data_IF_377129646537
#
_entry.id   IF_377129646537
#
_cell.length_a   1.000
_cell.length_b   1.000
_cell.length_c   1.000
_cell.angle_alpha   90.00
_cell.angle_beta   90.00
_cell.angle_gamma   90.00
#
_symmetry.space_group_name_H-M   'P 1'
#
loop_
_entity.id
_entity.type
_entity.pdbx_description
1 polymer ?
#
# COMPACT_ATOMS: atom_id res chain seq x y z
N UNK A 1 -35.31 22.06 1.33
CA UNK A 1 -35.16 20.86 0.34
C UNK A 1 -33.92 20.87 0.49
N UNK A 2 -33.68 19.16 1.14
CA UNK A 2 -32.09 19.35 0.82
C UNK A 2 -31.53 18.65 0.20
N UNK A 3 -30.45 19.55 -0.24
CA UNK A 3 -30.04 19.15 -1.69
C UNK A 3 -29.30 18.04 -1.47
N UNK A 4 -28.86 16.67 -2.17
CA UNK A 4 -28.14 15.86 -2.16
C UNK A 4 -27.32 15.70 -2.60
N UNK A 5 -26.28 15.79 -1.82
CA UNK A 5 -24.95 15.53 -1.97
C UNK A 5 -24.43 14.69 -2.77
N UNK A 6 -23.58 14.68 -4.37
CA UNK A 6 -23.15 13.92 -5.10
C UNK A 6 -22.10 13.08 -4.32
N UNK A 7 -21.25 13.74 -4.46
CA UNK A 7 -19.65 13.36 -3.78
C UNK A 7 -19.12 13.96 -2.45
N UNK A 8 -18.32 13.58 -2.15
CA UNK A 8 -17.13 14.17 -1.07
C UNK A 8 -16.21 13.94 -1.65
N UNK A 9 -15.11 15.05 -0.79
CA UNK A 9 -13.70 15.15 -1.39
C UNK A 9 -12.95 15.42 0.26
N UNK A 10 -12.28 14.07 0.28
CA UNK A 10 -11.63 13.91 1.48
C UNK A 10 -10.28 14.08 1.77
N UNK A 11 -9.43 14.62 2.56
CA UNK A 11 -8.28 14.87 2.48
C UNK A 11 -7.35 13.61 3.55
N UNK A 12 -6.86 12.89 2.68
CA UNK A 12 -6.24 11.59 3.07
C UNK A 12 -4.98 11.63 3.22
N UNK A 13 -3.93 12.72 3.34
CA UNK A 13 -2.75 13.67 3.69
C UNK A 13 -2.66 14.77 3.57
N UNK A 14 -1.64 15.07 4.18
CA UNK A 14 -1.17 16.80 4.45
C UNK A 14 -1.65 17.28 5.98
N UNK A 15 -1.59 18.77 6.11
CA UNK A 15 -1.84 19.20 6.93
C UNK A 15 -2.62 19.26 7.84
N UNK A 16 -4.30 18.76 7.49
CA UNK A 16 -5.35 18.68 7.52
C UNK A 16 -6.18 17.26 7.53
N UNK A 17 -5.51 16.40 7.33
CA UNK A 17 -5.68 14.84 7.15
C UNK A 17 -7.42 14.52 7.94
N UNK A 18 -7.74 14.09 7.13
CA UNK A 18 -9.29 13.10 8.04
C UNK A 18 -10.60 14.83 7.64
N UNK A 19 -10.02 15.82 7.08
CA UNK A 19 -11.51 16.43 6.84
C UNK A 19 -12.00 16.47 5.41
N UNK A 20 -13.10 16.37 5.51
CA UNK A 20 -14.21 16.23 4.52
C UNK A 20 -15.05 17.61 4.06
N UNK A 21 -15.41 17.38 2.75
CA UNK A 21 -16.18 17.99 1.75
C UNK A 21 -16.87 17.78 1.21
N UNK A 22 -18.48 18.32 1.57
CA UNK A 22 -19.76 18.02 0.41
C UNK A 22 -19.58 18.86 -0.64
N UNK A 23 -19.68 18.12 -1.94
CA UNK A 23 -20.13 18.21 -2.84
C UNK A 23 -21.68 18.15 -3.87
N UNK A 24 -22.72 19.45 -3.69
CA UNK A 24 -23.90 19.04 -4.27
C UNK A 24 -23.69 18.98 -5.72
N UNK A 25 -25.27 18.92 -5.71
CA UNK A 25 -25.41 18.08 -7.61
C UNK A 25 -25.47 19.77 -8.55
N UNK A 26 -25.26 19.97 -9.12
CA UNK A 26 -24.93 21.21 -10.33
C UNK A 26 -24.08 22.35 -9.35
N UNK A 27 -23.12 22.40 -9.06
CA UNK A 27 -22.45 23.20 -7.42
C UNK A 27 -20.80 22.74 -7.81
N UNK A 28 -19.90 23.79 -7.65
CA UNK A 28 -18.92 24.05 -8.02
C UNK A 28 -18.24 24.20 -6.48
N UNK A 29 -17.36 23.31 -5.79
CA UNK A 29 -16.60 23.41 -4.78
C UNK A 29 -14.80 23.90 -5.69
N UNK A 30 -14.90 25.34 -4.72
CA UNK A 30 -13.42 25.88 -4.84
C UNK A 30 -12.39 25.22 -3.97
N UNK A 31 -11.78 24.78 -4.47
CA UNK A 31 -10.76 23.89 -3.75
C UNK A 31 -9.37 25.13 -3.28
N UNK A 32 -8.72 25.64 -2.35
CA UNK A 32 -7.54 26.49 -2.09
C UNK A 32 -7.52 26.84 -0.47
N UNK A 33 -6.28 27.57 0.00
CA UNK A 33 -6.36 27.76 1.04
C UNK A 33 -6.84 30.08 1.52
N UNK A 34 -7.42 30.25 0.76
CA UNK A 34 -8.24 31.69 0.68
C UNK A 34 -8.96 31.42 1.05
N UNK A 35 -9.88 32.59 1.49
CA UNK A 35 -10.84 33.07 2.45
C UNK A 35 -12.07 32.62 1.29
N UNK A 36 -11.40 33.09 -0.07
CA UNK A 36 -12.74 32.75 -1.34
C UNK A 36 -12.76 31.28 -1.76
N UNK A 37 -12.38 30.82 -0.99
CA UNK A 37 -12.19 29.22 -1.34
C UNK A 37 -13.22 28.17 0.03
N UNK A 38 -14.31 27.87 -0.65
CA UNK A 38 -14.89 26.43 -0.11
C UNK A 38 -14.39 25.75 0.77
N UNK A 39 -13.18 25.78 0.44
CA UNK A 39 -12.40 24.51 1.37
C UNK A 39 -11.39 25.10 2.62
N UNK A 40 -11.08 26.10 2.37
CA UNK A 40 -9.61 26.81 3.45
C UNK A 40 -8.46 25.96 4.09
N UNK A 41 -8.22 25.36 3.19
CA UNK A 41 -6.65 24.18 3.18
C UNK A 41 -5.76 25.05 3.91
N UNK A 42 -5.17 24.67 5.02
CA UNK A 42 -4.11 25.27 5.80
C UNK A 42 -2.82 24.75 5.27
N UNK A 43 -2.20 24.74 3.70
CA UNK A 43 -1.26 24.47 3.06
C UNK A 43 -0.23 25.36 2.19
N UNK A 44 0.46 25.69 2.79
CA UNK A 44 1.12 26.97 2.39
C UNK A 44 1.65 26.79 0.83
N UNK A 45 1.56 25.83 0.50
CA UNK A 45 1.94 25.26 -0.91
C UNK A 45 0.70 25.02 -2.14
N UNK A 46 -0.83 25.51 -1.20
CA UNK A 46 -1.49 25.95 -2.20
C UNK A 46 -1.92 27.21 -2.40
N UNK A 47 -2.61 27.61 -3.70
CA UNK A 47 -2.49 28.79 -3.99
C UNK A 47 -4.18 29.48 -3.48
N UNK A 48 -4.32 30.59 -3.20
CA UNK A 48 -5.43 30.97 -2.62
C UNK A 48 -7.09 30.56 -3.09
N UNK A 49 -6.98 30.60 -4.45
CA UNK A 49 -7.45 29.87 -5.40
C UNK A 49 -6.63 28.50 -6.09
N UNK A 50 -6.51 27.45 -6.01
CA UNK A 50 -5.94 26.61 -7.08
C UNK A 50 -6.58 25.62 -7.94
N UNK A 51 -8.03 24.95 -7.55
CA UNK A 51 -8.61 24.41 -8.35
C UNK A 51 -9.81 24.51 -8.17
N UNK A 52 -10.81 24.28 -9.07
CA UNK A 52 -11.94 23.74 -8.84
C UNK A 52 -12.73 22.58 -9.65
N UNK A 53 -13.62 22.10 -8.22
CA UNK A 53 -14.28 20.67 -8.60
C UNK A 53 -16.20 20.97 -9.02
N UNK A 54 -16.06 20.62 -10.29
CA UNK A 54 -17.56 21.22 -10.74
C UNK A 54 -18.53 19.68 -11.28
N UNK A 55 -19.51 20.02 -10.54
CA UNK A 55 -20.61 18.73 -10.37
C UNK A 55 -21.72 19.29 -11.95
N UNK A 56 -21.79 18.73 -12.63
CA UNK A 56 -22.61 18.43 -13.89
C UNK A 56 -23.29 17.65 -14.35
N UNK A 57 -24.71 16.98 -14.04
CA UNK A 57 -25.21 16.00 -14.45
C UNK A 57 -24.88 14.95 -13.81
N UNK A 58 -24.06 14.83 -12.86
CA UNK A 58 -23.48 13.85 -12.22
C UNK A 58 -21.83 13.06 -13.09
N UNK A 59 -21.10 13.94 -13.29
CA UNK A 59 -20.14 14.67 -14.44
C UNK A 59 -19.33 15.20 -12.99
N UNK A 60 -18.14 14.29 -12.78
CA UNK A 60 -17.48 15.41 -12.02
C UNK A 60 -16.17 16.05 -12.41
N UNK A 61 -15.98 17.46 -12.78
CA UNK A 61 -14.96 17.89 -13.58
C UNK A 61 -14.19 18.39 -12.71
N UNK A 62 -12.64 18.25 -13.06
CA UNK A 62 -11.39 19.60 -11.84
C UNK A 62 -10.78 20.36 -12.86
N UNK A 63 -10.51 21.56 -12.87
CA UNK A 63 -10.37 22.80 -13.87
C UNK A 63 -9.25 23.27 -12.65
N UNK A 64 -8.19 23.16 -13.50
CA UNK A 64 -6.93 23.69 -12.71
C UNK A 64 -7.04 25.64 -12.73
N UNK A 65 -7.17 26.44 -11.80
CA UNK A 65 -6.80 27.49 -11.97
C UNK A 65 -5.41 28.30 -11.78
N UNK A 66 -4.46 27.75 -12.29
CA UNK A 66 -3.28 27.93 -12.38
C UNK A 66 -1.95 28.12 -11.05
N UNK A 67 -1.86 26.95 -9.80
CA UNK A 67 -1.82 27.09 -8.69
C UNK A 67 0.07 26.78 -9.12
N UNK A 68 0.36 27.60 -8.54
CA UNK A 68 2.09 27.69 -8.38
C UNK A 68 2.86 26.18 -8.19
N UNK A 69 2.30 25.55 -7.23
CA UNK A 69 2.56 24.04 -7.39
C UNK A 69 2.33 22.99 -8.42
N UNK A 70 1.23 23.41 -9.35
CA UNK A 70 0.71 22.69 -10.27
C UNK A 70 -0.46 21.85 -9.14
N UNK A 71 -1.18 20.87 -10.26
CA UNK A 71 -2.19 20.35 -9.85
C UNK A 71 -2.12 19.01 -10.21
N UNK A 72 -2.10 18.10 -9.64
CA UNK A 72 -1.82 16.55 -10.34
C UNK A 72 -3.08 15.41 -10.47
N UNK A 73 -3.64 15.24 -10.53
CA UNK A 73 -4.86 13.79 -10.82
C UNK A 73 -4.35 12.61 -11.12
N UNK A 74 -4.28 11.96 -9.59
CA UNK A 74 -3.86 10.53 -9.97
C UNK A 74 -2.31 10.45 -10.43
N UNK A 75 -1.78 10.77 -9.90
CA UNK A 75 0.13 11.61 -10.45
C UNK A 75 0.33 11.94 -11.69
N UNK A 76 -0.99 12.59 -12.65
CA UNK A 76 -0.51 13.23 -13.45
C UNK A 76 -0.86 14.74 -13.32
N UNK A 77 0.10 15.74 -13.60
CA UNK A 77 -0.15 16.74 -13.65
C UNK A 77 -1.00 17.04 -14.65
N UNK A 78 -1.89 18.06 -14.46
CA UNK A 78 -3.18 18.16 -14.95
C UNK A 78 -2.86 19.78 -15.69
N UNK A 79 -2.99 19.70 -16.85
CA UNK A 79 -3.08 21.11 -17.93
C UNK A 79 -4.28 21.30 -18.37
N UNK A 80 -5.47 22.13 -17.80
CA UNK A 80 -7.11 23.02 -18.42
C UNK A 80 -7.51 21.66 -17.17
N UNK A 81 -8.34 20.84 -17.72
CA UNK A 81 -9.25 20.52 -17.14
C UNK A 81 -9.29 18.61 -17.17
N UNK A 82 -10.16 17.79 -15.90
CA UNK A 82 -10.41 16.63 -16.13
C UNK A 82 -11.81 16.15 -15.73
N UNK A 83 -11.96 15.14 -16.12
CA UNK A 83 -12.93 14.22 -15.55
C UNK A 83 -12.61 13.45 -14.56
N UNK A 84 -13.34 13.39 -13.20
CA UNK A 84 -12.80 12.69 -11.93
C UNK A 84 -13.74 11.84 -12.07
N UNK A 85 -13.28 10.49 -11.76
CA UNK A 85 -13.77 9.26 -11.04
C UNK A 85 -13.77 9.15 -10.09
N UNK A 86 -14.51 8.35 -8.94
CA UNK A 86 -15.22 8.03 -7.81
C UNK A 86 -13.62 7.08 -7.26
N UNK A 87 -12.49 7.61 -6.23
CA UNK A 87 -11.51 7.53 -6.41
C UNK A 87 -10.41 8.05 -6.27
N UNK A 88 -10.81 8.92 -7.69
CA UNK A 88 -9.13 9.69 -7.84
C UNK A 88 -8.91 10.47 -6.87
N UNK A 89 -7.41 10.56 -6.57
CA UNK A 89 -6.78 11.16 -5.86
C UNK A 89 -6.03 12.54 -6.21
N UNK A 90 -6.00 13.62 -6.14
CA UNK A 90 -6.18 14.91 -5.88
C UNK A 90 -4.30 15.10 -5.28
N UNK A 91 -3.47 15.66 -6.00
CA UNK A 91 -2.15 16.56 -5.17
C UNK A 91 -2.39 17.77 -5.33
N UNK A 92 -2.19 18.31 -4.21
CA UNK A 92 -2.41 19.79 -4.14
C UNK A 92 -0.88 20.48 -3.10
N UNK A 93 0.08 20.53 -3.42
CA UNK A 93 0.70 21.06 -2.68
C UNK A 93 1.68 19.88 -1.78
N UNK A 94 1.13 19.91 -0.26
CA UNK A 94 1.55 18.83 0.69
C UNK A 94 0.34 17.88 0.66
N UNK A 95 -1.03 18.75 0.44
CA UNK A 95 -2.16 18.20 0.68
C UNK A 95 -2.63 16.94 -0.37
N UNK A 96 -3.22 15.97 0.02
CA UNK A 96 -3.82 14.60 -0.94
C UNK A 96 -4.94 14.63 -0.89
N UNK A 97 -6.03 15.00 -1.73
CA UNK A 97 -7.54 14.70 -1.62
C UNK A 97 -8.07 13.20 -2.16
N UNK A 98 -9.07 13.11 -1.90
CA UNK A 98 -9.14 11.73 -2.31
C UNK A 98 -11.36 12.05 -2.46
N UNK A 99 -11.56 11.85 -4.23
CA UNK A 99 -12.80 12.11 -4.46
C UNK A 99 -13.69 10.80 -4.08
N UNK A 100 -14.84 10.36 -2.95
CA UNK A 100 -15.41 9.62 -2.36
C UNK A 100 -16.68 9.95 -2.48
N UNK A 101 -17.83 8.57 -2.83
CA UNK A 101 -18.96 8.77 -2.56
C UNK A 101 -19.67 9.70 -1.54
N UNK A 102 -21.16 10.38 -1.61
CA UNK A 102 -21.66 11.08 -0.13
C UNK A 102 -21.68 10.40 0.87
N UNK A 103 -22.05 9.11 0.45
CA UNK A 103 -22.75 8.01 1.10
C UNK A 103 -21.60 7.21 1.89
N UNK A 104 -20.41 7.57 1.89
CA UNK A 104 -19.08 7.47 2.96
C UNK A 104 -18.92 8.06 3.77
N UNK A 105 -19.46 9.51 4.13
CA UNK A 105 -19.00 10.22 5.32
C UNK A 105 -20.42 9.48 6.46
N UNK A 106 -19.56 9.04 7.51
CA UNK A 106 -19.54 8.95 9.13
C UNK A 106 -20.46 10.35 9.54
N UNK A 107 -21.12 10.62 10.29
CA UNK A 107 -22.28 11.60 10.19
C UNK A 107 -20.97 12.67 11.23
N UNK A 108 -20.16 12.14 11.55
CA UNK A 108 -19.25 12.98 12.61
C UNK A 108 -18.15 13.44 12.22
N UNK A 109 -17.84 13.69 10.59
CA UNK A 109 -16.51 14.14 10.07
C UNK A 109 -16.74 15.29 9.89
N UNK A 110 -18.35 15.61 9.48
CA UNK A 110 -18.21 17.53 8.66
C UNK A 110 -17.96 18.74 9.24
N UNK A 111 -17.42 19.72 9.14
CA UNK A 111 -17.21 20.55 9.89
C UNK A 111 -18.32 21.40 9.12
N UNK A 112 -18.90 22.45 10.12
CA UNK A 112 -19.65 23.52 9.78
C UNK A 112 -19.36 24.34 8.78
N UNK A 113 -19.54 24.96 7.89
CA UNK A 113 -19.31 26.32 7.44
C UNK A 113 -20.19 27.49 8.28
N UNK A 114 -19.02 27.95 8.92
CA UNK A 114 -19.90 29.36 9.83
C UNK A 114 -19.97 30.20 8.57
N UNK A 115 -20.84 30.58 8.43
CA UNK A 115 -21.35 32.34 7.79
C UNK A 115 -23.01 32.34 8.14
N UNK A 116 -23.54 33.08 8.78
CA UNK A 116 -23.27 34.31 9.20
C UNK A 116 -24.50 35.36 8.62
N UNK A 117 -25.44 35.88 9.55
CA UNK A 117 -26.43 36.87 9.45
C UNK A 117 -27.82 36.71 9.90
N UNK A 118 -28.53 36.38 10.84
CA UNK A 118 -29.78 37.47 11.40
C UNK A 118 -30.55 37.54 10.35
N UNK A 119 -31.59 37.25 10.24
CA UNK A 119 -32.94 37.67 11.77
C UNK A 119 -34.41 37.34 11.42
N UNK A 120 -34.72 36.97 12.11
CA UNK A 120 -36.51 36.58 12.26
C UNK A 120 -37.39 36.85 11.66
N UNK A 121 -38.82 35.98 12.13
CA UNK A 121 -40.16 36.19 11.84
C UNK A 121 -40.85 36.24 10.61
N UNK A 122 -42.09 34.62 10.81
CA UNK A 122 -43.36 35.76 10.88
C UNK A 122 -44.18 33.65 10.80
N UNK A 123 -44.84 33.33 12.01
CA UNK A 123 -45.59 32.15 12.23
C UNK A 123 -46.49 32.28 10.98
N UNK A 124 -47.41 30.51 11.00
CA UNK A 124 -48.81 30.97 10.08
C UNK A 124 -48.86 29.24 9.92
N UNK A 125 -49.42 28.79 10.90
CA UNK A 125 -50.30 27.55 10.33
C UNK A 125 -51.09 26.86 9.62
N UNK A 126 -50.91 25.59 9.78
CA UNK A 126 -52.38 24.56 9.63
C UNK A 126 -52.54 23.87 8.51
N UNK A 127 -53.04 22.71 8.89
CA UNK A 127 -54.03 21.81 8.06
C UNK A 127 -53.78 21.13 6.60
N UNK A 128 -53.30 19.85 6.53
CA UNK A 128 -54.60 19.02 6.85
C UNK A 128 -55.68 18.75 5.31
N UNK A 129 -55.15 17.13 5.20
CA UNK A 129 -56.47 16.10 4.42
C UNK A 129 -55.66 15.63 3.28
N UNK A 130 -55.32 14.34 3.43
CA UNK A 130 -56.02 13.18 2.75
C UNK A 130 -56.44 13.08 1.29
N UNK A 131 -56.22 12.01 0.58
CA UNK A 131 -57.02 10.48 -0.32
C UNK A 131 -56.25 10.59 -1.66
N UNK A 132 -55.73 9.30 -1.79
CA UNK A 132 -56.35 8.86 -2.95
C UNK A 132 -55.23 8.43 -3.24
N UNK A 133 -55.10 6.41 -3.24
CA UNK A 133 -54.60 5.94 -4.34
C UNK A 133 -55.69 5.64 -5.56
N UNK A 134 -55.38 4.78 -6.20
CA UNK A 134 -54.18 3.64 -6.69
C UNK A 134 -54.14 3.22 -8.47
N UNK A 135 -53.26 2.36 -8.96
CA UNK A 135 -53.36 2.13 -9.91
C UNK A 135 -52.26 2.61 -10.90
N UNK A 136 -51.30 2.15 -10.97
CA UNK A 136 -51.04 0.29 -11.90
C UNK A 136 -49.80 -0.44 -12.36
N UNK A 137 -49.20 -1.21 -12.27
CA UNK A 137 -48.73 -1.70 -13.04
C UNK A 137 -46.73 -1.71 -13.31
N UNK A 138 -46.02 -2.30 -12.79
CA UNK A 138 -44.74 -2.82 -13.19
C UNK A 138 -44.49 -2.98 -14.31
N UNK A 139 -43.57 -3.23 -14.94
CA UNK A 139 -42.27 -3.35 -14.67
C UNK A 139 -41.33 -3.37 -15.74
N UNK A 140 -40.32 -2.47 -15.35
CA UNK A 140 -38.73 -3.26 -15.71
C UNK A 140 -37.53 -2.75 -14.55
N UNK A 141 -37.33 -4.48 -14.40
CA UNK A 141 -36.30 -4.83 -13.71
C UNK A 141 -35.03 -4.68 -14.83
N UNK A 142 -34.29 -3.38 -14.65
CA UNK A 142 -33.05 -2.97 -15.18
C UNK A 142 -31.94 -3.70 -14.30
N UNK A 143 -31.35 -4.99 -14.28
CA UNK A 143 -30.41 -5.54 -13.99
C UNK A 143 -29.64 -4.77 -13.00
N UNK A 144 -29.51 -4.71 -11.71
CA UNK A 144 -28.55 -4.24 -10.67
C UNK A 144 -27.45 -5.62 -10.92
N UNK A 145 -26.51 -4.93 -11.97
CA UNK A 145 -25.10 -6.48 -12.33
C UNK A 145 -24.96 -6.30 -10.45
N UNK A 146 -25.09 -7.51 -9.93
CA UNK A 146 -24.73 -7.93 -8.57
C UNK A 146 -23.19 -7.45 -8.08
N UNK A 147 -23.24 -6.76 -6.98
CA UNK A 147 -21.94 -6.49 -6.84
C UNK A 147 -21.38 -7.26 -6.51
N UNK A 148 -20.22 -7.49 -6.77
CA UNK A 148 -19.74 -8.59 -6.57
C UNK A 148 -18.60 -8.01 -4.90
N UNK A 149 -19.36 -8.92 -3.67
CA UNK A 149 -18.71 -8.39 -2.49
C UNK A 149 -17.58 -8.49 -2.45
N UNK A 150 -16.80 -7.30 -1.65
CA UNK A 150 -15.72 -6.72 -1.67
C UNK A 150 -14.78 -8.01 -0.47
N UNK A 151 -13.55 -8.53 -0.87
CA UNK A 151 -13.41 -9.64 -0.07
C UNK A 151 -13.24 -9.01 1.64
N UNK A 152 -13.25 -7.94 1.84
CA UNK A 152 -12.89 -7.07 3.34
C UNK A 152 -14.25 -7.35 3.86
N UNK A 153 -15.53 -7.39 3.40
CA UNK A 153 -16.78 -7.28 3.78
C UNK A 153 -17.06 -9.25 4.26
N UNK A 154 -16.01 -9.76 4.27
CA UNK A 154 -15.95 -11.27 4.75
C UNK A 154 -15.58 -11.07 6.28
N UNK A 155 -15.18 -10.51 6.60
CA UNK A 155 -15.77 -10.17 8.79
C UNK A 155 -16.51 -10.72 9.08
N UNK A 156 -16.12 -11.68 10.00
CA UNK A 156 -17.46 -12.35 10.37
C UNK A 156 -17.21 -13.68 9.99
N UNK A 157 -17.12 -14.15 8.52
CA UNK A 157 -17.41 -15.21 7.76
C UNK A 157 -16.30 -16.32 7.85
N UNK A 158 -16.71 -17.52 7.54
CA UNK A 158 -15.97 -18.37 8.13
C UNK A 158 -15.60 -19.22 6.77
N UNK A 159 -14.00 -19.26 6.33
CA UNK A 159 -13.78 -19.68 5.40
C UNK A 159 -12.84 -21.03 5.77
N UNK A 160 -13.28 -22.30 5.12
CA UNK A 160 -13.07 -23.45 5.53
C UNK A 160 -12.87 -23.48 7.82
N UNK A 161 -11.80 -23.56 8.16
CA UNK A 161 -11.37 -23.96 9.16
C UNK A 161 -11.28 -22.29 10.11
N UNK A 162 -11.26 -21.38 9.50
CA UNK A 162 -10.82 -20.04 9.45
C UNK A 162 -12.25 -18.90 9.72
N UNK A 163 -12.43 -18.75 11.26
CA UNK A 163 -12.85 -17.62 11.27
C UNK A 163 -12.60 -16.10 11.01
N UNK A 164 -12.78 -15.50 10.26
CA UNK A 164 -12.39 -14.11 9.72
C UNK A 164 -12.52 -12.69 10.93
N UNK A 165 -11.89 -12.66 12.03
CA UNK A 165 -11.69 -11.95 12.82
C UNK A 165 -12.05 -10.30 12.35
N UNK A 166 -10.79 -10.01 11.88
CA UNK A 166 -10.90 -8.44 11.39
C UNK A 166 -9.26 -8.33 10.12
N UNK A 167 -9.89 -7.30 9.37
CA UNK A 167 -9.56 -7.36 8.36
C UNK A 167 -8.24 -6.20 8.98
N UNK A 168 -6.45 -6.81 8.47
CA UNK A 168 -5.02 -5.83 8.71
C UNK A 168 -4.46 -5.18 7.90
N UNK A 169 -4.89 -5.81 6.86
CA UNK A 169 -4.17 -5.09 5.53
C UNK A 169 -4.78 -5.49 4.28
N UNK A 170 -5.66 -4.58 3.16
CA UNK A 170 -5.98 -4.57 2.08
C UNK A 170 -4.84 -4.28 1.16
N UNK A 171 -4.29 -4.89 0.56
CA UNK A 171 -3.56 -4.57 -0.11
C UNK A 171 -3.39 -5.01 -1.91
N UNK A 172 -3.00 -4.69 -2.72
CA UNK A 172 -2.98 -4.75 -4.51
C UNK A 172 -3.48 -6.08 -4.84
N UNK A 173 -2.86 -7.39 -4.26
CA UNK A 173 -3.07 -8.72 -4.71
C UNK A 173 -4.10 -9.58 -3.70
N UNK A 174 -4.46 -9.20 -2.67
CA UNK A 174 -4.76 -9.78 -1.72
C UNK A 174 -5.52 -8.85 -0.50
N UNK A 175 -6.04 -9.88 0.33
CA UNK A 175 -6.82 -8.71 1.60
C UNK A 175 -6.08 -9.72 2.75
N UNK A 176 -5.76 -9.37 3.63
CA UNK A 176 -5.43 -10.39 4.87
C UNK A 176 -5.64 -10.20 6.19
N UNK A 177 -6.80 -11.22 6.74
CA UNK A 177 -7.14 -11.54 7.92
C UNK A 177 -6.49 -11.53 8.93
N UNK A 178 -6.79 -10.92 10.40
CA UNK A 178 -6.87 -11.78 11.53
C UNK A 178 -7.80 -13.15 11.61
N UNK A 179 -7.38 -14.08 12.01
CA UNK A 179 -8.69 -14.99 12.23
C UNK A 179 -8.02 -16.09 13.34
N UNK A 180 -9.00 -16.53 13.82
CA UNK A 180 -9.09 -18.35 14.34
C UNK A 180 -9.00 -19.26 13.50
N UNK A 181 -8.06 -20.02 13.84
CA UNK A 181 -8.16 -21.18 13.31
C UNK A 181 -9.18 -22.14 14.66
N UNK A 182 -10.18 -22.64 14.26
CA UNK A 182 -11.20 -22.73 15.06
C UNK A 182 -11.20 -24.64 15.04
N UNK A 183 -10.28 -25.37 14.64
CA UNK A 183 -9.66 -26.87 14.47
C UNK A 183 -8.65 -27.04 15.85
N UNK A 184 -7.67 -25.58 15.91
CA UNK A 184 -6.62 -25.78 16.44
C UNK A 184 -6.60 -24.52 17.40
N UNK A 185 -7.36 -23.79 17.69
CA UNK A 185 -7.87 -23.21 18.79
C UNK A 185 -6.58 -22.42 18.49
N UNK A 186 -5.89 -21.59 17.86
CA UNK A 186 -4.84 -20.49 17.84
C UNK A 186 -5.26 -18.94 16.44
N UNK A 187 -4.54 -18.26 16.94
CA UNK A 187 -4.43 -17.36 15.72
C UNK A 187 -4.02 -17.38 14.64
N UNK A 188 -4.26 -16.59 13.46
CA UNK A 188 -3.18 -16.94 12.12
C UNK A 188 -4.32 -15.71 11.56
N UNK A 189 -2.90 -15.62 10.61
CA UNK A 189 -2.88 -14.82 9.44
C UNK A 189 -3.73 -15.37 8.26
N UNK A 190 -4.73 -15.07 7.98
CA UNK A 190 -5.10 -15.64 6.77
C UNK A 190 -5.25 -14.98 5.23
N UNK A 191 -4.58 -15.14 4.22
CA UNK A 191 -4.84 -14.16 2.99
C UNK A 191 -4.84 -14.72 2.03
N UNK A 192 -6.32 -13.99 1.44
CA UNK A 192 -7.31 -14.28 0.82
C UNK A 192 -6.54 -13.32 -0.74
N UNK A 193 -6.34 -14.11 -1.96
CA UNK A 193 -6.08 -13.35 -3.14
C UNK A 193 -7.40 -13.18 -3.86
N UNK A 194 -7.15 -11.60 -4.49
CA UNK A 194 -7.73 -10.86 -4.90
C UNK A 194 -8.44 -11.90 -5.99
N UNK A 195 -10.12 -11.54 -6.67
CA UNK A 195 -10.01 -13.12 -7.77
C UNK A 195 -9.87 -12.67 -9.13
N UNK A 196 -9.30 -11.73 -9.52
CA UNK A 196 -8.69 -11.09 -10.86
C UNK A 196 -7.22 -12.05 -10.92
N UNK A 197 -6.40 -12.48 -9.91
CA UNK A 197 -5.24 -13.14 -10.22
C UNK A 197 -5.57 -14.65 -9.97
N UNK A 198 -6.64 -15.06 -9.78
CA UNK A 198 -7.11 -16.54 -9.77
C UNK A 198 -8.53 -16.81 -10.42
N UNK A 199 -8.49 -15.94 -11.82
CA UNK A 199 -9.58 -16.35 -12.67
C UNK A 199 -9.57 -17.63 -13.25
N UNK A 200 -8.75 -17.98 -13.70
CA UNK A 200 -8.23 -18.77 -14.47
C UNK A 200 -7.79 -19.85 -13.69
N UNK A 201 -8.34 -21.61 -14.34
CA UNK A 201 -7.94 -22.64 -13.42
C UNK A 201 -6.11 -22.91 -13.31
N UNK A 202 -5.92 -22.29 -14.45
CA UNK A 202 -4.31 -22.35 -14.65
C UNK A 202 -3.34 -21.17 -13.55
N UNK A 203 -4.06 -19.96 -13.53
CA UNK A 203 -3.60 -19.47 -12.33
C UNK A 203 -3.83 -20.14 -10.91
N UNK A 204 -4.82 -21.01 -10.80
CA UNK A 204 -5.57 -21.37 -9.72
C UNK A 204 -4.53 -22.59 -9.20
N UNK A 205 -3.89 -23.58 -10.62
CA UNK A 205 -3.07 -24.55 -9.93
C UNK A 205 -1.61 -24.11 -10.17
N UNK A 206 -1.77 -23.19 -10.60
CA UNK A 206 -0.08 -22.25 -10.14
C UNK A 206 -0.23 -22.11 -8.60
N UNK A 207 -0.92 -21.43 -8.35
CA UNK A 207 -0.87 -20.93 -7.10
C UNK A 207 -0.70 -21.99 -5.91
N UNK A 208 -1.37 -22.97 -6.51
CA UNK A 208 -1.59 -24.71 -5.41
C UNK A 208 -0.01 -25.05 -5.46
N UNK A 209 0.52 -25.32 -6.44
CA UNK A 209 1.99 -25.89 -6.84
C UNK A 209 3.01 -24.87 -6.18
N UNK A 210 2.84 -23.23 -6.30
CA UNK A 210 3.73 -22.49 -5.42
C UNK A 210 3.48 -22.69 -3.73
N UNK A 211 2.72 -23.24 -3.58
CA UNK A 211 2.31 -23.43 -2.09
C UNK A 211 2.59 -24.53 -1.54
N UNK A 212 2.52 -25.82 -2.59
CA UNK A 212 3.30 -27.17 -2.44
C UNK A 212 5.03 -26.97 -2.57
N UNK A 213 5.60 -25.84 -2.92
CA UNK A 213 6.67 -25.61 -2.46
C UNK A 213 7.10 -25.20 -1.02
N UNK A 214 6.61 -24.54 -0.57
CA UNK A 214 6.54 -24.04 0.96
C UNK A 214 6.09 -25.25 1.97
N UNK A 215 5.79 -25.94 1.44
CA UNK A 215 5.29 -27.21 2.65
C UNK A 215 6.52 -27.72 2.84
N UNK A 216 6.60 -27.57 4.50
CA UNK A 216 8.11 -28.07 5.26
C UNK A 216 8.92 -27.16 5.51
N UNK A 217 8.93 -26.04 4.78
CA UNK A 217 9.67 -24.89 5.34
C UNK A 217 9.69 -24.40 6.68
N UNK A 218 10.27 -24.72 7.28
CA UNK A 218 10.34 -24.05 8.76
C UNK A 218 11.83 -23.31 8.96
N UNK A 219 11.57 -21.86 9.96
CA UNK A 219 12.63 -21.23 9.83
C UNK A 219 12.44 -20.27 10.97
N UNK A 220 13.04 -19.65 12.12
CA UNK A 220 12.88 -18.73 12.85
C UNK A 220 12.65 -17.03 11.83
N UNK A 221 13.35 -17.03 11.08
CA UNK A 221 12.89 -15.65 10.53
C UNK A 221 12.33 -15.78 9.44
N UNK A 222 11.53 -17.03 9.13
CA UNK A 222 10.19 -17.35 8.09
C UNK A 222 9.07 -17.31 8.35
N UNK A 223 8.12 -16.76 8.00
CA UNK A 223 6.69 -17.19 8.35
C UNK A 223 5.99 -17.77 7.91
N UNK A 224 5.78 -18.90 9.00
CA UNK A 224 5.76 -20.30 8.62
C UNK A 224 4.02 -20.56 7.90
N UNK A 225 3.96 -21.06 6.73
CA UNK A 225 2.64 -21.56 6.20
C UNK A 225 2.14 -22.85 6.68
N UNK A 226 0.92 -22.72 7.31
CA UNK A 226 0.24 -23.74 8.05
C UNK A 226 -1.05 -24.22 6.88
N UNK A 227 -1.05 -23.60 6.22
CA UNK A 227 -2.18 -24.25 4.95
C UNK A 227 -2.60 -23.24 3.52
N UNK A 228 -3.05 -24.12 2.85
CA UNK A 228 -3.30 -22.92 1.67
C UNK A 228 -4.33 -24.07 1.10
N UNK A 229 -5.32 -22.87 0.44
CA UNK A 229 -6.39 -24.10 -0.16
C UNK A 229 -7.33 -23.09 -0.99
N UNK A 230 -7.95 -23.45 -1.46
CA UNK A 230 -9.12 -23.07 -2.88
C UNK A 230 -10.57 -23.10 -2.24
N UNK A 231 -11.55 -21.90 -2.10
CA UNK A 231 -12.86 -22.04 -1.69
C UNK A 231 -13.44 -21.63 -2.70
N UNK A 232 -14.34 -22.25 -3.31
CA UNK A 232 -15.12 -21.59 -4.55
C UNK A 232 -13.98 -21.15 -5.51
N UNK A 233 -13.94 -19.95 -5.82
CA UNK A 233 -12.89 -19.13 -7.11
C UNK A 233 -12.05 -18.24 -6.24
N UNK A 234 -12.09 -18.40 -4.19
CA UNK A 234 -11.02 -17.92 -3.77
C UNK A 234 -9.26 -19.04 -3.61
N UNK A 235 -8.36 -18.49 -3.80
CA UNK A 235 -7.31 -19.19 -3.30
C UNK A 235 -6.66 -18.35 -1.86
N UNK A 236 -6.34 -19.11 -0.94
CA UNK A 236 -6.23 -18.30 0.38
C UNK A 236 -4.84 -19.39 1.20
N UNK A 237 -4.20 -18.47 2.13
CA UNK A 237 -3.36 -19.13 2.66
C UNK A 237 -3.70 -18.75 3.66
N UNK A 238 -3.41 -19.52 4.67
CA UNK A 238 -2.84 -19.46 6.72
C UNK A 238 -1.73 -19.52 7.10
N UNK A 239 -1.00 -18.77 7.83
CA UNK A 239 0.30 -17.93 7.76
C UNK A 239 -0.18 -18.28 9.33
N UNK A 240 1.38 -18.61 10.23
CA UNK A 240 1.62 -18.02 11.74
C UNK A 240 1.10 -16.49 11.64
N UNK A 241 0.55 -15.98 12.67
CA UNK A 241 0.34 -14.68 13.34
C UNK A 241 1.59 -14.60 14.10
N UNK A 242 2.10 -13.20 13.69
CA UNK A 242 2.81 -12.30 14.32
C UNK A 242 2.58 -11.31 14.84
N UNK A 243 2.55 -11.56 16.00
CA UNK A 243 2.14 -10.17 17.04
C UNK A 243 3.68 -9.06 16.53
N UNK A 244 2.96 -8.09 15.99
CA UNK A 244 4.35 -7.03 15.51
C UNK A 244 4.06 -6.11 14.63
N UNK A 245 4.66 -5.05 13.70
CA UNK A 245 4.55 -4.57 12.82
C UNK A 245 5.64 -4.61 11.35
N UNK A 246 5.25 -4.27 10.28
CA UNK A 246 6.20 -4.55 9.37
C UNK A 246 6.86 -3.42 9.02
N UNK A 247 8.14 -3.66 8.67
CA UNK A 247 9.53 -2.74 8.04
C UNK A 247 8.64 -1.21 8.18
N UNK A 248 7.23 -1.53 7.21
CA UNK A 248 7.17 -0.66 6.21
C UNK A 248 6.74 0.39 7.27
N UNK A 249 5.76 -0.65 8.19
CA UNK A 249 4.94 0.38 9.37
C UNK A 249 5.78 1.37 9.92
N UNK A 250 7.11 0.73 10.74
CA UNK A 250 8.65 1.18 10.93
C UNK A 250 8.78 2.65 10.12
N UNK A 251 9.43 2.66 9.31
CA UNK A 251 9.61 3.14 8.35
C UNK A 251 8.91 4.60 8.17
N UNK A 252 7.31 4.20 7.78
CA UNK A 252 6.40 5.34 8.42
C UNK A 252 6.02 5.90 9.52
N UNK A 253 6.48 5.37 10.32
CA UNK A 253 6.04 5.74 11.68
C UNK A 253 7.22 6.71 12.53
N UNK A 254 8.86 6.50 12.15
CA UNK A 254 9.78 6.86 12.79
C UNK A 254 9.83 9.10 11.90
N UNK A 255 8.64 8.68 10.66
CA UNK A 255 8.75 10.23 10.03
C UNK A 255 9.90 10.88 9.78
N UNK A 256 10.04 11.92 9.79
CA UNK A 256 11.10 13.13 9.13
C UNK A 256 12.82 12.23 8.83
N UNK A 257 13.17 11.57 10.00
CA UNK A 257 14.08 11.34 10.36
C UNK A 257 14.21 10.17 10.09
N UNK A 258 13.18 9.23 9.61
CA UNK A 258 13.29 7.83 9.29
C UNK A 258 14.33 7.31 9.35
N UNK A 259 14.95 7.07 9.70
CA UNK A 259 16.30 6.21 10.11
C UNK A 259 16.71 5.59 11.55
N UNK A 260 16.71 4.35 11.26
CA UNK A 260 16.88 3.56 12.51
C UNK A 260 18.25 3.77 12.40
N UNK A 261 18.85 3.26 13.92
CA UNK A 261 20.43 2.96 14.02
C UNK A 261 20.69 1.58 13.38
N UNK A 262 22.33 1.79 12.75
CA UNK A 262 22.37 1.31 12.03
C UNK A 262 22.86 -0.14 12.48
N UNK A 263 22.88 -0.56 13.67
CA UNK A 263 22.85 -2.13 14.40
C UNK A 263 22.11 -2.80 14.68
N UNK A 264 20.59 -1.78 14.31
CA UNK A 264 18.87 -2.47 14.35
C UNK A 264 18.70 -3.04 12.71
N UNK A 265 19.64 -2.05 11.89
CA UNK A 265 19.29 -2.25 10.44
C UNK A 265 20.23 -3.62 9.63
N UNK A 266 21.15 -3.66 10.50
CA UNK A 266 22.30 -5.04 10.57
C UNK A 266 21.42 -6.41 11.11
N UNK A 267 20.77 -6.08 12.01
CA UNK A 267 20.24 -7.10 12.50
C UNK A 267 19.28 -7.54 11.53
N UNK A 268 18.45 -6.51 10.68
CA UNK A 268 17.51 -7.07 9.67
C UNK A 268 18.27 -8.01 8.65
N UNK A 269 19.26 -7.11 8.26
CA UNK A 269 20.41 -7.76 7.41
C UNK A 269 20.40 -9.02 7.40
N UNK A 270 21.02 -9.64 8.78
CA UNK A 270 21.57 -10.45 8.94
C UNK A 270 19.62 -11.91 9.32
N UNK A 271 18.98 -11.23 9.80
CA UNK A 271 17.69 -12.50 10.33
C UNK A 271 17.61 -12.62 8.78
N UNK A 272 16.60 -11.26 7.45
CA UNK A 272 16.08 -11.59 6.68
C UNK A 272 17.22 -12.23 5.69
N UNK A 273 18.79 -12.13 5.81
CA UNK A 273 20.12 -13.16 4.82
C UNK A 273 19.67 -14.57 5.23
N UNK A 274 19.58 -15.10 6.61
CA UNK A 274 19.07 -16.38 7.04
C UNK A 274 17.78 -16.83 6.31
N UNK A 275 17.25 -15.82 6.38
CA UNK A 275 15.64 -15.96 5.87
C UNK A 275 16.17 -16.77 4.15
N UNK A 276 16.50 -15.80 3.07
CA UNK A 276 17.02 -16.09 2.04
C UNK A 276 17.95 -17.56 2.00
N UNK A 277 18.75 -17.32 2.80
CA UNK A 277 19.48 -18.47 2.45
C UNK A 277 18.74 -19.90 2.70
N UNK A 278 17.84 -19.83 3.68
CA UNK A 278 17.16 -21.26 4.06
C UNK A 278 16.25 -21.42 2.83
N UNK A 279 15.72 -19.93 2.05
CA UNK A 279 14.64 -20.00 0.52
C UNK A 279 15.96 -20.57 -0.62
N UNK A 280 17.29 -20.25 -0.70
CA UNK A 280 17.89 -20.98 -1.56
C UNK A 280 18.34 -22.32 -1.41
N UNK A 281 18.07 -22.83 -0.63
CA UNK A 281 18.47 -24.20 0.29
C UNK A 281 17.67 -24.89 -0.64
N UNK A 282 16.52 -24.31 -1.02
CA UNK A 282 15.23 -25.05 -1.64
C UNK A 282 15.05 -24.74 -2.52
N UNK A 283 15.91 -24.37 -3.68
CA UNK A 283 15.47 -23.43 -4.72
C UNK A 283 14.06 -22.71 -4.98
N UNK A 284 14.26 -21.88 -3.76
CA UNK A 284 12.79 -21.13 -3.77
C UNK A 284 13.60 -19.55 -4.18
N UNK A 285 13.19 -18.65 -4.77
CA UNK A 285 13.37 -17.36 -5.09
C UNK A 285 12.09 -16.43 -4.53
N UNK A 286 11.96 -15.75 -3.93
CA UNK A 286 10.83 -15.00 -3.30
C UNK A 286 10.39 -13.74 -3.64
N UNK A 287 11.22 -12.94 -5.09
CA UNK A 287 11.04 -12.06 -6.07
C UNK A 287 10.11 -11.30 -5.45
N UNK A 288 10.19 -10.52 -4.28
CA UNK A 288 9.49 -9.86 -3.92
C UNK A 288 9.53 -9.18 -2.38
N UNK A 289 11.33 -9.08 -2.02
CA UNK A 289 11.86 -8.99 -1.14
C UNK A 289 11.68 -7.44 -0.73
N UNK A 290 10.79 -6.68 0.12
CA UNK A 290 10.36 -5.64 0.35
C UNK A 290 9.74 -5.16 1.74
N UNK A 291 9.85 -3.88 2.07
CA UNK A 291 9.47 -3.48 3.54
C UNK A 291 7.51 -3.73 4.23
N UNK A 292 7.51 -4.03 3.15
CA UNK A 292 5.66 -4.62 3.59
C UNK A 292 5.36 -6.23 3.80
N UNK A 293 6.66 -6.66 3.23
CA UNK A 293 7.11 -7.88 3.41
C UNK A 293 7.75 -8.99 4.46
N UNK A 294 8.59 -7.39 4.99
CA UNK A 294 9.35 -8.19 6.60
C UNK A 294 8.61 -7.34 8.03
N UNK A 295 8.59 -8.63 8.65
CA UNK A 295 7.93 -7.97 10.03
C UNK A 295 8.70 -8.62 11.22
N UNK A 296 8.83 -6.84 11.87
CA UNK A 296 9.37 -7.02 13.01
C UNK A 296 8.46 -7.75 14.34
N UNK A 297 9.08 -8.93 14.97
CA UNK A 297 8.32 -9.70 16.13
C UNK A 297 8.20 -8.32 17.58
N UNK A 298 7.03 -8.64 17.94
CA UNK A 298 7.02 -7.11 19.46
C UNK A 298 7.71 -8.07 20.35
N UNK A 299 7.93 -9.52 20.57
CA UNK A 299 8.33 -10.37 21.45
C UNK A 299 9.85 -10.19 22.05
N UNK A 300 10.54 -10.56 20.87
CA UNK A 300 11.88 -10.56 20.91
C UNK A 300 12.95 -9.77 19.81
N UNK A 301 12.23 -8.67 19.25
CA UNK A 301 12.38 -8.29 18.03
C UNK A 301 13.09 -8.92 16.90
N UNK A 302 12.70 -10.11 16.68
CA UNK A 302 13.53 -10.95 15.59
C UNK A 302 12.56 -10.14 14.24
N UNK A 303 13.09 -10.12 12.97
CA UNK A 303 12.38 -9.96 12.12
C UNK A 303 12.50 -11.33 11.59
N UNK A 304 11.17 -11.33 10.45
CA UNK A 304 10.31 -12.24 9.48
C UNK A 304 10.17 -11.91 8.35
N UNK A 305 10.83 -12.73 7.46
CA UNK A 305 9.92 -12.59 5.61
C UNK A 305 8.98 -13.52 5.38
N UNK A 306 7.90 -12.82 5.00
CA UNK A 306 6.40 -12.87 4.62
C UNK A 306 6.70 -13.01 3.59
N UNK A 307 5.16 -14.17 3.10
CA UNK A 307 5.21 -13.82 1.37
C UNK A 307 6.06 -14.75 0.53
N UNK A 308 6.98 -15.58 1.17
CA UNK A 308 7.83 -16.55 0.50
C UNK A 308 7.32 -17.51 -0.66
N UNK A 309 7.18 -17.24 -2.31
CA UNK A 309 6.75 -17.62 -2.78
C UNK A 309 5.02 -17.44 -3.56
N UNK A 310 4.90 -16.40 -2.98
CA UNK A 310 3.46 -15.88 -3.52
C UNK A 310 3.52 -14.97 -4.29
N UNK A 311 4.58 -14.35 -4.89
CA UNK A 311 5.33 -13.27 -6.34
C UNK A 311 5.41 -14.72 -7.60
N UNK A 312 5.75 -16.29 -7.19
CA UNK A 312 5.58 -16.90 -8.07
C UNK A 312 4.86 -17.42 -8.37
N UNK A 313 3.49 -17.55 -7.71
CA UNK A 313 1.86 -17.74 -8.03
C UNK A 313 1.32 -16.89 -8.61
N UNK A 314 2.30 -15.63 -8.98
CA UNK A 314 1.01 -14.21 -9.74
C UNK A 314 2.38 -14.13 -11.05
N UNK A 315 3.36 -14.83 -11.09
CA UNK A 315 4.30 -14.57 -12.62
C UNK A 315 3.50 -13.91 -14.09
N UNK A 316 2.38 -14.52 -13.90
CA UNK A 316 1.46 -14.39 -15.48
C UNK A 316 0.76 -13.12 -15.58
N UNK A 317 0.19 -12.66 -14.46
CA UNK A 317 -0.53 -11.65 -14.43
C UNK A 317 0.68 -10.21 -14.69
N UNK A 318 0.43 -9.59 -15.73
CA UNK A 318 0.77 -8.14 -16.26
C UNK A 318 0.95 -7.34 -14.97
N UNK A 319 1.86 -7.33 -14.36
CA UNK A 319 1.97 -6.22 -13.26
C UNK A 319 1.51 -4.88 -13.33
N UNK A 320 2.06 -4.70 -14.84
CA UNK A 320 1.77 -3.32 -15.02
C UNK A 320 0.47 -3.00 -15.41
N UNK A 321 -0.48 -4.36 -15.48
CA UNK A 321 -1.94 -3.49 -16.04
C UNK A 321 -2.80 -3.41 -15.13
N UNK A 322 -2.32 -4.03 -14.00
CA UNK A 322 -3.42 -4.22 -12.74
C UNK A 322 -2.72 -2.90 -11.56
N UNK A 323 -2.39 -1.89 -11.71
CA UNK A 323 -1.59 -1.02 -11.10
C UNK A 323 -2.28 0.27 -10.95
N UNK A 324 -2.75 0.44 -10.09
CA UNK A 324 -3.05 2.34 -9.42
C UNK A 324 -1.50 2.73 -9.50
N UNK A 325 -1.50 4.08 -10.51
CA UNK A 325 0.19 4.73 -10.12
C UNK A 325 0.83 4.46 -9.11
N UNK A 326 0.39 5.43 -7.89
CA UNK A 326 1.13 5.64 -6.59
C UNK A 326 1.64 4.54 -6.22
N UNK A 327 0.89 3.26 -6.19
CA UNK A 327 1.05 2.04 -5.59
C UNK A 327 1.93 1.35 -5.76
N UNK A 328 2.10 1.31 -7.68
CA UNK A 328 3.36 0.80 -8.14
C UNK A 328 4.56 1.32 -7.84
N UNK A 329 4.41 2.56 -7.96
CA UNK A 329 5.66 3.49 -7.20
C UNK A 329 6.56 3.30 -6.09
N UNK A 330 5.68 2.91 -5.04
CA UNK A 330 6.49 2.66 -3.84
C UNK A 330 7.06 1.18 -3.79
N UNK A 331 6.44 0.31 -4.56
CA UNK A 331 6.86 -1.24 -4.49
C UNK A 331 7.86 -1.21 -5.46
N UNK A 332 7.95 -0.30 -6.97
CA UNK A 332 8.81 -0.98 -7.88
C UNK A 332 10.47 -0.46 -7.21
N UNK A 333 10.57 0.71 -6.25
CA UNK A 333 11.96 1.46 -5.93
C UNK A 333 12.36 0.11 -5.15
N UNK A 334 11.84 -0.85 -4.54
CA UNK A 334 12.44 -1.90 -3.75
C UNK A 334 12.89 -3.20 -4.79
N UNK A 335 12.60 -3.42 -5.92
CA UNK A 335 12.39 -4.37 -7.61
C UNK A 335 13.53 -4.06 -7.70
N UNK A 336 14.50 -5.50 -8.01
CA UNK A 336 15.50 -5.15 -8.67
C UNK A 336 15.84 -4.78 -10.24
N UNK A 337 16.66 -3.96 -10.88
CA UNK A 337 16.56 -3.67 -12.20
C UNK A 337 16.46 -4.59 -13.02
N UNK A 338 16.86 -5.99 -13.03
CA UNK A 338 16.86 -6.66 -14.07
C UNK A 338 15.17 -7.38 -14.36
N UNK A 339 14.57 -7.31 -13.25
CA UNK A 339 13.01 -7.55 -12.90
C UNK A 339 12.47 -6.45 -13.88
N UNK A 340 12.67 -5.19 -13.14
CA UNK A 340 11.86 -4.72 -13.68
C UNK A 340 11.83 -4.05 -14.95
N UNK A 341 13.07 -4.45 -15.82
CA UNK A 341 13.06 -4.85 -17.66
C UNK A 341 12.67 -5.50 -18.03
N UNK A 342 13.07 -6.84 -17.49
CA UNK A 342 13.02 -8.39 -17.88
C UNK A 342 12.20 -9.19 -16.71
N UNK A 343 10.86 -9.00 -16.44
CA UNK A 343 9.86 -9.64 -15.76
C UNK A 343 10.24 -11.40 -15.41
N UNK A 344 10.39 -11.94 -16.61
CA UNK A 344 11.16 -13.50 -16.58
C UNK A 344 12.22 -13.51 -15.86
N UNK A 345 13.37 -12.70 -15.74
CA UNK A 345 14.55 -12.92 -15.17
C UNK A 345 14.44 -13.47 -13.88
N UNK A 346 14.96 -14.92 -13.19
CA UNK A 346 14.56 -15.74 -11.83
C UNK A 346 16.05 -15.38 -11.51
N UNK A 347 16.67 -14.58 -10.85
CA UNK A 347 18.04 -14.33 -10.40
C UNK A 347 17.70 -14.55 -9.15
N UNK A 348 18.51 -15.23 -7.61
CA UNK A 348 18.24 -15.13 -6.14
C UNK A 348 18.67 -14.01 -5.96
N UNK A 349 19.85 -13.68 -6.32
CA UNK A 349 20.61 -12.37 -6.08
C UNK A 349 19.32 -10.82 -6.59
N UNK A 350 18.17 -11.37 -7.65
CA UNK A 350 17.17 -10.10 -7.15
C UNK A 350 16.64 -9.51 -5.68
N UNK A 351 16.40 -10.84 -4.67
CA UNK A 351 15.53 -10.77 -3.46
C UNK A 351 16.99 -9.98 -2.70
N UNK A 352 18.48 -10.19 -3.00
CA UNK A 352 19.33 -9.59 -2.14
C UNK A 352 19.33 -7.54 -2.43
N UNK A 353 18.97 -7.54 -3.87
CA UNK A 353 18.89 -6.20 -4.46
C UNK A 353 17.39 -5.89 -3.30
N UNK A 354 16.39 -6.09 -3.11
CA UNK A 354 15.41 -5.96 -2.48
C UNK A 354 15.51 -5.90 -1.27
N UNK A 355 16.17 -6.32 -0.30
CA UNK A 355 17.04 -6.46 0.85
C UNK A 355 17.55 -5.37 1.05
N UNK A 356 18.49 -5.29 0.34
CA UNK A 356 19.51 -3.80 -0.02
C UNK A 356 18.83 -2.55 0.22
N UNK A 357 18.03 -2.64 -0.82
CA UNK A 357 17.34 -1.64 -1.15
C UNK A 357 16.25 -1.27 0.37
N UNK A 358 15.80 -2.44 0.80
CA UNK A 358 14.86 -2.25 2.44
C UNK A 358 15.50 -1.63 3.08
N UNK A 359 16.87 -2.32 3.59
CA UNK A 359 18.06 -1.65 4.47
C UNK A 359 18.80 -0.32 4.16
N UNK A 360 18.81 -0.02 3.04
CA UNK A 360 18.78 1.45 2.29
C UNK A 360 18.07 2.41 2.69
N UNK A 361 16.41 1.87 2.48
CA UNK A 361 15.46 2.92 3.46
C UNK A 361 15.58 3.21 4.69
N UNK A 362 16.14 2.26 5.50
CA UNK A 362 15.79 2.03 6.75
C UNK A 362 17.02 2.89 7.36
N UNK A 363 18.19 2.72 6.84
CA UNK A 363 19.06 3.91 7.39
C UNK A 363 19.14 5.47 6.55
N UNK A 364 18.21 5.72 5.84
CA UNK A 364 17.93 6.71 5.00
C UNK A 364 16.69 7.63 4.69
N UNK A 365 15.62 6.30 4.69
CA UNK A 365 14.12 7.53 5.41
C UNK A 365 13.63 7.24 3.88
N UNK A 366 13.95 6.56 2.63
CA UNK A 366 14.08 6.46 1.35
C UNK A 366 14.42 5.23 0.63
N UNK A 367 13.95 5.39 -0.72
CA UNK A 367 14.32 3.69 -1.18
C UNK A 367 15.65 4.66 -1.96
N UNK A 368 15.91 3.53 -2.55
CA UNK A 368 17.60 3.99 -3.58
C UNK A 368 17.12 4.87 -4.27
N UNK A 369 16.12 4.94 -5.15
CA UNK A 369 15.65 5.70 -6.12
C UNK A 369 14.21 6.36 -5.98
N UNK A 370 14.11 7.52 -6.37
CA UNK A 370 13.11 8.67 -5.75
C UNK A 370 12.40 9.33 -7.24
N UNK A 371 11.42 9.31 -7.25
CA UNK A 371 11.02 9.50 -8.36
C UNK A 371 9.34 10.13 -8.70
N UNK A 372 8.80 10.76 -9.29
CA UNK A 372 7.08 11.03 -8.82
C UNK A 372 6.48 10.43 -9.69
N UNK A 373 6.94 9.64 -11.12
CA UNK A 373 6.56 8.67 -11.71
C UNK A 373 6.65 7.38 -11.92
N UNK A 374 7.06 6.45 -13.40
CA UNK A 374 7.05 5.06 -13.19
C UNK A 374 8.05 5.48 -14.02
N UNK A 375 8.26 6.71 -15.14
CA UNK A 375 9.13 6.93 -16.31
C UNK A 375 10.31 7.29 -15.50
N UNK A 376 10.34 8.04 -14.52
CA UNK A 376 11.42 8.82 -13.99
C UNK A 376 12.61 8.19 -13.40
N UNK A 377 11.16 6.90 -12.68
CA UNK A 377 11.66 5.78 -11.79
C UNK A 377 12.56 5.35 -12.30
N UNK A 378 12.32 4.52 -13.55
CA UNK A 378 13.19 3.56 -14.55
C UNK A 378 14.44 4.01 -15.27
N UNK A 379 14.03 5.67 -15.37
CA UNK A 379 15.60 6.33 -15.96
C UNK A 379 16.18 6.52 -14.76
N UNK A 380 16.18 6.96 -13.54
CA UNK A 380 16.67 6.72 -12.55
C UNK A 380 17.44 5.32 -12.62
N UNK A 381 16.96 4.50 -12.46
CA UNK A 381 17.19 2.97 -12.03
C UNK A 381 17.88 2.42 -13.02
N UNK A 382 18.37 3.06 -14.68
CA UNK A 382 19.13 3.03 -15.72
C UNK A 382 19.94 3.86 -15.34
N UNK A 383 20.43 5.16 -15.05
CA UNK A 383 21.37 5.76 -14.76
C UNK A 383 22.50 5.47 -13.82
N UNK A 384 21.91 4.39 -12.75
CA UNK A 384 22.57 3.76 -11.28
C UNK A 384 22.79 4.50 -10.44
N UNK A 385 22.63 5.97 -10.51
CA UNK A 385 23.50 6.97 -9.44
C UNK A 385 22.35 6.64 -8.14
N UNK A 386 23.02 6.22 -6.83
CA UNK A 386 22.50 5.79 -5.57
C UNK A 386 23.36 6.57 -4.79
N UNK A 387 22.97 7.55 -3.36
CA UNK A 387 23.58 8.39 -2.81
C UNK A 387 23.98 7.23 -1.76
N UNK A 388 25.21 7.59 -0.86
CA UNK A 388 25.83 6.33 -0.21
C UNK A 388 25.35 6.93 1.05
N UNK A 389 24.71 5.96 1.56
CA UNK A 389 23.84 5.89 3.22
C UNK A 389 24.56 6.67 4.21
N UNK A 390 25.94 6.95 4.35
CA UNK A 390 26.59 7.81 5.14
C UNK A 390 26.77 9.22 4.79
N UNK A 391 26.22 9.51 3.44
CA UNK A 391 25.64 11.30 3.71
C UNK A 391 24.54 11.32 4.37
N UNK A 392 23.62 10.41 4.79
CA UNK A 392 22.15 10.72 5.10
C UNK A 392 22.46 10.44 6.88
N UNK A 393 23.20 9.31 7.43
CA UNK A 393 23.20 8.95 9.02
C UNK A 393 24.92 8.87 9.26
N UNK A 394 25.16 10.00 9.87
CA UNK A 394 26.47 10.38 10.80
C UNK A 394 26.77 9.17 11.74
N UNK A 395 27.74 8.17 11.83
CA UNK A 395 28.04 7.16 12.72
C UNK A 395 27.72 6.04 12.27
N UNK A 396 27.32 5.51 10.72
CA UNK A 396 27.07 4.51 10.23
C UNK A 396 28.60 4.27 9.71
N UNK A 397 28.45 2.50 10.30
CA UNK A 397 30.21 1.88 9.76
C UNK A 397 29.90 1.55 8.52
N UNK A 398 31.49 2.41 8.07
CA UNK A 398 31.59 2.64 6.35
C UNK A 398 31.39 1.01 6.08
N UNK A 399 31.90 -0.16 6.35
CA UNK A 399 31.84 -1.55 6.27
C UNK A 399 30.69 -2.37 6.06
N UNK A 400 29.79 -1.65 6.87
CA UNK A 400 27.68 -2.05 6.69
C UNK A 400 27.79 -1.34 5.47
N UNK A 401 27.73 -0.08 5.51
CA UNK A 401 27.30 1.15 3.83
C UNK A 401 27.88 0.04 3.08
N UNK A 402 28.91 -0.55 2.59
CA UNK A 402 29.51 -0.97 1.48
C UNK A 402 28.70 -2.17 1.46
N UNK A 403 28.52 -3.25 2.22
CA UNK A 403 27.56 -4.03 2.30
C UNK A 403 26.36 -3.70 1.60
N UNK A 404 25.42 -2.82 2.18
CA UNK A 404 24.12 -2.81 1.45
C UNK A 404 24.08 -2.02 -0.01
N UNK A 405 25.17 -1.39 -0.02
CA UNK A 405 25.83 -0.19 -1.19
C UNK A 405 25.69 -1.84 -2.66
N UNK A 406 26.51 -2.52 -2.06
CA UNK A 406 26.90 -3.76 -2.70
C UNK A 406 25.85 -4.82 -3.13
N UNK A 407 24.94 -4.63 -2.67
CA UNK A 407 23.13 -5.43 -2.13
C UNK A 407 22.54 -4.86 -3.67
N UNK A 408 22.75 -3.40 -3.31
CA UNK A 408 21.82 -2.79 -4.44
C UNK A 408 22.82 -2.72 -5.62
N UNK A 409 23.64 -2.86 -6.09
CA UNK A 409 24.17 -2.99 -7.68
C UNK A 409 23.62 -3.37 -8.88
N UNK A 410 23.59 -2.52 -9.99
CA UNK A 410 22.66 -2.80 -10.90
C UNK A 410 23.23 -4.01 -11.47
N UNK A 411 24.13 -4.43 -11.84
CA UNK A 411 23.98 -5.76 -12.22
C UNK A 411 24.38 -6.86 -11.10
N UNK A 412 23.69 -7.98 -11.38
CA UNK A 412 23.72 -9.25 -10.41
C UNK A 412 25.24 -9.66 -10.16
N UNK A 413 25.74 -9.67 -11.15
CA UNK A 413 27.33 -10.77 -11.10
C UNK A 413 28.05 -9.46 -9.96
N UNK A 414 27.80 -8.09 -9.97
CA UNK A 414 28.61 -7.48 -8.90
C UNK A 414 28.10 -7.46 -7.50
N UNK A 415 26.79 -7.92 -7.14
CA UNK A 415 26.41 -8.22 -5.97
C UNK A 415 27.51 -9.61 -5.37
N UNK A 416 26.43 -9.73 -3.81
CA UNK A 416 26.60 -11.22 -3.89
C UNK A 416 26.99 -12.39 -4.27
N UNK A 417 27.29 -13.39 -4.44
CA UNK A 417 27.43 -14.45 -5.18
C UNK A 417 26.20 -15.58 -5.06
N UNK A 418 25.83 -15.62 -3.32
CA UNK A 418 24.50 -16.02 -3.09
C UNK A 418 24.60 -15.52 -1.55
N UNK A 419 23.07 -16.26 -0.78
CA UNK A 419 22.89 -15.08 0.91
C UNK A 419 24.20 -15.81 1.86
N UNK A 420 24.86 -16.85 1.51
CA UNK A 420 25.86 -17.81 2.40
C UNK A 420 27.16 -16.62 2.57
N UNK A 421 27.18 -16.00 1.28
CA UNK A 421 28.64 -15.01 1.35
C UNK A 421 28.13 -13.94 1.61
N UNK A 422 26.41 -13.41 1.32
CA UNK A 422 26.43 -12.02 1.93
C UNK A 422 26.88 -12.09 3.89
N UNK A 423 26.34 -13.13 4.10
CA UNK A 423 26.09 -13.40 5.66
C UNK A 423 27.49 -13.63 5.79
N UNK A 424 28.21 -14.49 5.98
CA UNK A 424 29.44 -14.28 6.00
C UNK A 424 30.22 -12.93 6.30
N UNK A 425 29.86 -12.25 5.31
CA UNK A 425 30.25 -10.59 5.31
C UNK A 425 29.88 -10.03 6.25
N UNK A 426 28.46 -10.02 6.84
CA UNK A 426 27.62 -9.35 7.88
C UNK A 426 28.72 -9.69 9.27
N UNK A 427 28.87 -11.05 9.13
CA UNK A 427 28.79 -11.63 10.65
C UNK A 427 30.04 -11.10 10.53
N UNK A 428 31.27 -10.82 9.55
CA UNK A 428 32.67 -10.42 9.75
C UNK A 428 32.69 -8.87 10.27
N UNK A 429 31.71 -7.72 9.63
CA UNK A 429 30.79 -6.98 10.19
C UNK A 429 30.62 -6.51 11.65
N UNK A 430 29.40 -7.60 11.67
CA UNK A 430 29.17 -7.90 13.38
C UNK A 430 30.44 -7.70 14.31
N UNK A 431 31.20 -8.67 14.13
CA UNK A 431 32.61 -8.73 15.15
C UNK A 431 33.31 -7.87 15.04
N UNK A 432 33.59 -7.10 13.84
CA UNK A 432 34.36 -6.36 14.12
C UNK A 432 34.06 -4.93 14.79
N UNK A 433 32.38 -4.93 14.31
CA UNK A 433 31.54 -3.80 15.20
C UNK A 433 31.03 -4.16 17.06
N UNK A 434 31.70 -5.09 17.56
CA UNK A 434 31.29 -5.73 18.60
C UNK A 434 29.56 -6.42 19.14
N UNK A 435 29.14 -6.24 17.69
CA UNK A 435 27.91 -7.04 17.75
C UNK A 435 27.64 -8.61 17.49
N UNK A 436 26.86 -9.13 18.44
CA UNK A 436 26.77 -10.29 18.50
C UNK A 436 26.02 -11.22 17.64
N UNK A 437 26.79 -12.02 16.64
CA UNK A 437 26.25 -12.94 15.94
C UNK A 437 25.31 -13.73 17.00
N UNK A 438 24.20 -13.52 17.11
CA UNK A 438 23.36 -15.23 17.81
C UNK A 438 23.18 -16.69 16.65
N UNK A 439 23.59 -17.57 17.00
CA UNK A 439 24.01 -18.67 15.89
C UNK A 439 22.38 -19.24 16.13
N UNK A 440 21.73 -19.38 15.33
CA UNK A 440 19.72 -19.65 15.38
C UNK A 440 20.32 -21.76 15.22
N UNK A 441 20.73 -22.00 16.13
CA UNK A 441 20.61 -23.60 15.89
C UNK A 441 19.29 -24.44 15.56
#
# INVERSE_FOLDING_TARGET
MSERATCSVTVIGGPEKGRAFLIAVDDVCVVGRGSDSDTQIRDPKISRIHCEIREQQGVLELVDRGGSGGTFVDGIRLDGSVTLAQGSVLHLGDTILRIDSADSLDAATVAPSQDGGANPDIAGDANAEQVGQPFGSSPLAAGMAPLTPRLEDMVGETLNAYLLERVVAAGRNSVVFKARDTEHDRVVAVKILKPQLTSTDVQRDRFIRAMQAMKGVKHPNIVRLRRAGKSGSLCWTALDWVEGVSVKELIDSVGISGMLDWKEVWRVAVDIGRALQKANERDIVHRNVSPSNILRRSENQSFLLSDLVLARALESTDLMQLTRPGEVLGELGYMAPERVFDSTCVDPRSDQYGLGATLYALLTGQPPYQALDVAQLLESMRAGQVKSPIAFQMGLDERFCDVVMRMIEQAPEDRFKNPTQLLGTLERVGNLSGLEFEQTN
#
